data_IF_093499830567
#
_entry.id   IF_093499830567
#
_cell.length_a   1.000
_cell.length_b   1.000
_cell.length_c   1.000
_cell.angle_alpha   90.00
_cell.angle_beta   90.00
_cell.angle_gamma   90.00
#
_symmetry.space_group_name_H-M   'P 1'
#
loop_
_entity.id
_entity.type
_entity.pdbx_description
1 polymer ?
#
# COMPACT_ATOMS: atom_id res chain seq x y z
N UNK A 1 24.53 14.63 15.36
CA UNK A 1 24.31 14.83 16.68
C UNK A 1 24.04 13.71 17.50
N UNK A 2 24.28 13.62 18.72
CA UNK A 2 24.18 12.94 19.97
C UNK A 2 23.59 13.00 21.12
N UNK A 3 21.93 12.90 21.04
CA UNK A 3 21.49 12.98 22.25
C UNK A 3 20.84 11.78 22.96
N UNK A 4 20.41 12.09 24.04
CA UNK A 4 20.10 11.37 25.14
C UNK A 4 18.35 11.03 25.10
N UNK A 5 17.97 10.04 24.93
CA UNK A 5 16.46 10.32 25.58
C UNK A 5 15.70 9.24 25.84
N UNK A 6 14.82 9.57 26.87
CA UNK A 6 14.09 7.96 27.87
C UNK A 6 13.23 7.51 26.75
N UNK A 7 12.89 6.35 26.81
CA UNK A 7 12.13 5.63 26.18
C UNK A 7 11.60 4.65 27.09
N UNK A 8 10.04 4.26 26.94
CA UNK A 8 9.68 2.82 27.94
C UNK A 8 10.06 1.39 27.25
N UNK A 9 10.81 0.61 28.05
CA UNK A 9 11.47 -0.88 27.62
C UNK A 9 10.76 -1.27 27.07
N UNK A 10 9.23 -1.59 27.27
CA UNK A 10 8.48 -2.54 26.95
C UNK A 10 8.25 -2.57 25.07
N UNK A 11 8.16 -1.13 24.84
CA UNK A 11 7.97 -0.49 23.81
C UNK A 11 9.00 -0.50 22.84
N UNK A 12 10.59 -0.59 23.75
CA UNK A 12 11.59 -0.52 22.98
C UNK A 12 11.96 -2.34 22.68
N UNK A 13 11.49 -3.02 23.04
CA UNK A 13 11.51 -4.30 22.60
C UNK A 13 10.59 -4.88 21.95
N UNK A 14 9.39 -4.94 22.12
CA UNK A 14 8.05 -4.93 21.38
C UNK A 14 8.75 -4.88 19.56
N UNK A 15 9.08 -3.51 19.82
CA UNK A 15 9.83 -2.36 18.11
C UNK A 15 11.00 -3.38 17.97
N UNK A 16 11.68 -4.07 18.88
CA UNK A 16 12.85 -4.59 18.42
C UNK A 16 12.37 -6.27 17.52
N UNK A 17 11.48 -6.48 18.67
CA UNK A 17 11.09 -7.97 17.69
C UNK A 17 10.43 -7.82 16.98
N UNK A 18 9.63 -6.94 16.46
CA UNK A 18 8.50 -6.22 15.53
C UNK A 18 9.16 -6.41 14.29
N UNK A 19 10.09 -5.09 14.33
CA UNK A 19 11.07 -4.87 12.94
C UNK A 19 12.49 -5.59 13.07
N UNK A 20 12.62 -6.66 13.76
CA UNK A 20 14.05 -7.27 14.05
C UNK A 20 15.30 -6.60 13.88
N UNK A 21 15.25 -5.39 14.00
CA UNK A 21 16.29 -4.19 14.45
C UNK A 21 16.54 -4.51 15.68
N UNK A 22 18.03 -5.39 15.97
CA UNK A 22 17.90 -5.30 17.30
C UNK A 22 19.21 -3.69 18.00
N UNK A 23 19.17 -2.76 17.22
CA UNK A 23 20.34 -1.87 17.51
C UNK A 23 19.46 -0.36 17.68
N UNK A 24 19.34 -0.27 18.94
CA UNK A 24 18.67 1.27 19.13
C UNK A 24 18.74 2.30 18.22
N UNK A 25 19.86 2.49 17.67
CA UNK A 25 20.33 3.46 17.11
C UNK A 25 19.82 3.38 15.64
N UNK A 26 19.64 2.48 14.87
CA UNK A 26 19.13 2.12 13.91
C UNK A 26 17.28 2.43 14.08
N UNK A 27 16.89 1.66 14.98
CA UNK A 27 15.94 1.18 14.94
C UNK A 27 15.05 3.10 15.32
N UNK A 28 16.02 3.58 15.82
CA UNK A 28 15.36 5.24 15.81
C UNK A 28 15.19 6.08 14.78
N UNK A 29 16.75 5.47 14.02
CA UNK A 29 16.70 6.44 12.87
C UNK A 29 15.71 5.81 11.50
N UNK A 30 15.50 4.62 11.45
CA UNK A 30 13.79 4.24 11.32
C UNK A 30 12.74 4.62 11.47
N UNK A 31 12.63 4.43 12.69
CA UNK A 31 11.51 5.64 13.41
C UNK A 31 11.05 6.76 13.02
N UNK A 32 12.32 7.58 12.93
CA UNK A 32 11.92 8.99 12.85
C UNK A 32 11.67 9.52 10.97
N UNK A 33 12.34 8.25 10.06
CA UNK A 33 12.23 8.44 8.79
C UNK A 33 10.66 7.99 8.99
N UNK A 34 10.20 7.33 9.12
CA UNK A 34 8.69 6.12 9.37
C UNK A 34 7.68 7.44 9.55
N UNK A 35 7.85 8.12 10.50
CA UNK A 35 7.48 9.05 11.08
C UNK A 35 6.98 10.41 10.25
N UNK A 36 8.59 10.67 9.34
CA UNK A 36 8.55 11.79 8.66
C UNK A 36 7.80 11.30 7.15
N UNK A 37 7.96 10.16 6.73
CA UNK A 37 7.05 10.11 5.84
C UNK A 37 5.45 9.97 5.47
N UNK A 38 5.61 9.46 6.68
CA UNK A 38 3.73 9.54 7.17
C UNK A 38 3.29 10.19 7.26
N UNK A 39 3.99 11.58 7.93
CA UNK A 39 3.96 12.89 8.04
C UNK A 39 3.31 13.58 6.46
N UNK A 40 4.32 13.62 6.18
CA UNK A 40 4.80 13.60 4.77
C UNK A 40 3.58 13.35 3.59
N UNK A 41 3.25 12.50 3.72
CA UNK A 41 1.77 11.46 2.94
C UNK A 41 0.37 12.16 3.55
N UNK A 42 0.35 12.31 4.66
CA UNK A 42 -0.34 13.06 4.77
C UNK A 42 -1.08 14.57 4.64
N UNK A 43 0.10 15.24 4.60
CA UNK A 43 0.02 17.03 4.08
C UNK A 43 -0.06 16.70 2.71
N UNK A 44 0.70 15.61 2.46
CA UNK A 44 0.55 15.98 0.82
C UNK A 44 -1.25 15.13 -0.29
N UNK A 45 -1.98 14.90 0.84
CA UNK A 45 -2.82 14.06 0.73
C UNK A 45 -4.20 15.44 0.77
N UNK A 46 -3.60 15.96 2.15
CA UNK A 46 -4.65 17.56 2.16
C UNK A 46 -4.44 18.42 0.79
N UNK A 47 -2.93 18.24 0.43
CA UNK A 47 -3.25 19.20 -0.65
C UNK A 47 -3.94 18.91 -1.89
N UNK A 48 -4.60 17.98 -1.85
CA UNK A 48 -5.88 17.56 -2.79
C UNK A 48 -4.82 17.10 -4.24
N UNK A 49 -3.40 16.95 -4.57
CA UNK A 49 -2.80 16.39 -5.40
C UNK A 49 -2.44 17.49 -6.44
N UNK A 50 -1.89 17.43 -7.65
CA UNK A 50 -2.43 18.56 -8.26
C UNK A 50 -3.69 18.06 -9.08
N UNK A 51 -4.49 17.34 -9.08
CA UNK A 51 -5.62 17.34 -9.69
C UNK A 51 -6.72 17.38 -8.38
N UNK A 52 -7.21 17.77 -8.00
CA UNK A 52 -7.96 18.00 -7.20
C UNK A 52 -9.68 17.47 -7.07
N UNK A 53 -9.52 17.56 -8.38
CA UNK A 53 -11.45 17.96 -9.30
C UNK A 53 -11.01 16.68 -10.24
N UNK A 54 -10.23 15.95 -9.87
CA UNK A 54 -10.27 14.58 -10.70
C UNK A 54 -11.51 13.83 -10.68
N UNK A 55 -12.33 13.43 -11.71
CA UNK A 55 -13.10 12.69 -11.65
C UNK A 55 -12.63 11.27 -11.43
N UNK A 56 -13.27 10.40 -10.84
CA UNK A 56 -13.03 8.71 -10.58
C UNK A 56 -12.80 8.04 -11.94
N UNK A 57 -11.76 7.81 -12.53
CA UNK A 57 -11.21 7.11 -13.92
C UNK A 57 -11.45 5.31 -13.55
N UNK A 58 -11.90 5.22 -14.48
CA UNK A 58 -12.91 3.60 -13.91
C UNK A 58 -11.46 2.83 -14.39
N UNK A 59 -10.80 2.00 -13.00
CA UNK A 59 -9.60 0.65 -13.29
C UNK A 59 -10.12 -0.19 -14.79
N UNK A 60 -9.16 0.21 -15.48
CA UNK A 60 -8.81 -0.84 -16.29
C UNK A 60 -9.00 -2.27 -15.97
N UNK A 61 -10.05 -2.88 -15.74
CA UNK A 61 -10.17 -4.47 -15.57
C UNK A 61 -9.63 -5.13 -16.66
N UNK A 62 -8.77 -5.77 -17.14
CA UNK A 62 -7.90 -6.80 -18.00
C UNK A 62 -9.07 -7.27 -18.68
N UNK A 63 -9.56 -7.38 -19.76
CA UNK A 63 -10.51 -7.90 -20.46
C UNK A 63 -10.39 -9.32 -20.19
N UNK A 64 -10.96 -10.04 -19.34
CA UNK A 64 -10.89 -11.45 -19.03
C UNK A 64 -9.60 -12.37 -20.14
N UNK A 65 -8.33 -12.11 -19.68
CA UNK A 65 -7.48 -12.77 -20.25
C UNK A 65 -7.66 -14.60 -20.40
N UNK A 66 -8.25 -14.64 -20.97
CA UNK A 66 -8.13 -16.38 -20.93
C UNK A 66 -7.19 -16.93 -21.93
N UNK A 67 -6.06 -16.85 -20.94
CA UNK A 67 -4.96 -17.50 -22.19
C UNK A 67 -5.16 -19.06 -22.13
N UNK A 68 -5.34 -19.17 -23.53
CA UNK A 68 -5.83 -20.47 -24.14
C UNK A 68 -4.51 -21.87 -23.36
N UNK A 69 -3.21 -21.08 -22.95
CA UNK A 69 -2.36 -21.78 -22.66
C UNK A 69 -1.91 -21.57 -20.36
N UNK A 70 -2.62 -21.51 -20.20
CA UNK A 70 -2.88 -21.45 -18.68
C UNK A 70 -2.75 -23.13 -18.67
N UNK A 71 -1.63 -23.28 -17.35
CA UNK A 71 -1.74 -24.42 -16.54
C UNK A 71 -2.81 -24.49 -15.31
N UNK A 72 -3.92 -23.28 -15.43
CA UNK A 72 -4.56 -23.50 -14.90
C UNK A 72 -6.26 -23.07 -15.75
N UNK A 73 -7.00 -24.17 -16.29
CA UNK A 73 -8.30 -24.53 -16.54
C UNK A 73 -9.18 -23.36 -15.72
N UNK A 74 -10.11 -22.63 -16.67
CA UNK A 74 -10.95 -22.07 -16.11
C UNK A 74 -11.91 -23.00 -15.33
N UNK A 75 -12.15 -22.63 -13.97
CA UNK A 75 -13.79 -23.56 -14.42
C UNK A 75 -14.62 -24.08 -14.59
N UNK A 76 -15.06 -25.18 -14.53
CA UNK A 76 -15.91 -25.17 -15.38
C UNK A 76 -17.54 -24.94 -15.52
N UNK A 77 -17.41 -24.28 -14.14
CA UNK A 77 -18.48 -23.11 -14.44
C UNK A 77 -18.02 -21.53 -14.69
N UNK A 78 -17.44 -21.51 -15.49
CA UNK A 78 -17.07 -19.87 -16.00
C UNK A 78 -18.17 -19.65 -17.02
N UNK A 79 -19.42 -19.01 -16.66
CA UNK A 79 -19.93 -18.53 -17.33
C UNK A 79 -19.83 -16.95 -18.44
N UNK A 80 -19.76 -17.11 -19.61
CA UNK A 80 -19.32 -16.43 -20.16
C UNK A 80 -19.84 -14.93 -19.92
N UNK A 81 -19.52 -13.70 -19.17
CA UNK A 81 -19.84 -12.53 -18.85
C UNK A 81 -20.94 -11.61 -20.19
N UNK A 82 -22.07 -11.51 -19.78
CA UNK A 82 -23.10 -11.43 -20.58
C UNK A 82 -22.90 -9.97 -21.74
N UNK A 83 -22.35 -9.63 -22.73
CA UNK A 83 -22.04 -8.43 -23.93
C UNK A 83 -23.49 -7.30 -23.44
N UNK A 84 -23.61 -6.32 -22.42
CA UNK A 84 -24.42 -5.86 -22.18
C UNK A 84 -24.14 -4.85 -23.63
N UNK A 85 -25.06 -5.17 -24.60
CA UNK A 85 -25.55 -4.15 -25.86
C UNK A 85 -25.63 -2.68 -25.26
N UNK A 86 -24.58 -1.68 -25.32
CA UNK A 86 -25.13 -0.69 -25.36
C UNK A 86 -26.30 -0.18 -26.46
N UNK A 87 -27.52 0.14 -26.37
CA UNK A 87 -28.17 0.85 -27.16
C UNK A 87 -27.88 2.14 -27.47
N UNK A 88 -28.26 2.79 -28.81
CA UNK A 88 -28.94 4.51 -28.86
C UNK A 88 -29.21 4.87 -28.14
#
# INVERSE_FOLDING_TARGET
MRTTVTIDDDLLDDAKELTGIKETSRLMREALQVLVAREAGRRLAAMGGSQPDLAYVPRRRPPNFVNEESDYPAPANAEPARKKRSGQ
#
